data_IF_587283292589
#
_entry.id   IF_587283292589
#
_cell.length_a   1.000
_cell.length_b   1.000
_cell.length_c   1.000
_cell.angle_alpha   90.00
_cell.angle_beta   90.00
_cell.angle_gamma   90.00
#
_symmetry.space_group_name_H-M   'P 1'
#
loop_
_entity.id
_entity.type
_entity.pdbx_description
1 polymer ?
#
# COMPACT_ATOMS: atom_id res chain seq x y z
N UNK A 1 0.41 -16.95 7.08
CA UNK A 1 1.42 -15.87 7.22
C UNK A 1 1.43 -14.36 7.46
N UNK A 2 2.27 -13.53 8.19
CA UNK A 2 1.24 -12.18 8.64
C UNK A 2 2.22 -11.12 7.70
N UNK A 3 1.48 -10.09 6.99
CA UNK A 3 2.03 -9.32 6.27
C UNK A 3 2.47 -8.16 7.22
N UNK A 4 3.70 -7.77 6.53
CA UNK A 4 4.27 -6.29 7.20
C UNK A 4 3.36 -5.28 7.11
N UNK A 5 3.01 -3.60 8.00
CA UNK A 5 2.55 -3.12 8.03
C UNK A 5 3.33 -1.68 8.13
N UNK A 6 2.67 -0.10 7.83
CA UNK A 6 3.21 0.46 8.40
C UNK A 6 3.94 0.66 9.54
N UNK A 7 4.66 2.15 9.53
CA UNK A 7 4.50 2.40 11.16
C UNK A 7 4.00 2.79 11.84
N UNK A 8 2.83 3.62 11.24
CA UNK A 8 1.50 3.88 11.73
C UNK A 8 0.51 3.47 11.74
N UNK A 9 0.28 3.18 10.38
CA UNK A 9 -1.48 2.54 9.86
C UNK A 9 -1.24 1.35 9.61
N UNK A 10 -1.87 0.36 10.30
CA UNK A 10 -2.64 -1.11 9.95
C UNK A 10 -2.64 -1.43 8.53
N UNK A 11 -2.75 -2.36 8.17
CA UNK A 11 -2.61 -3.24 6.69
C UNK A 11 -4.05 -2.94 6.86
N UNK A 12 -4.95 -2.39 5.88
CA UNK A 12 -6.12 -2.60 5.53
C UNK A 12 -6.28 -4.15 4.87
N UNK A 13 -7.84 -4.75 5.22
CA UNK A 13 -7.80 -6.15 4.79
C UNK A 13 -8.27 -6.32 3.18
N UNK A 14 -9.04 -5.09 2.28
CA UNK A 14 -8.51 -5.28 0.68
C UNK A 14 -7.60 -4.88 0.63
N UNK A 15 -6.47 -4.18 1.07
CA UNK A 15 -4.96 -4.71 0.15
C UNK A 15 -4.21 -5.62 0.85
N UNK A 16 -4.90 -6.24 2.33
CA UNK A 16 -4.14 -7.45 2.34
C UNK A 16 -4.37 -8.85 1.90
N UNK A 17 -5.81 -8.68 1.27
CA UNK A 17 -6.75 -9.69 0.21
C UNK A 17 -5.75 -9.44 -0.97
N UNK A 18 -5.24 -8.20 -2.14
CA UNK A 18 -4.61 -8.21 -2.68
C UNK A 18 -3.11 -8.92 -2.94
N UNK A 19 -2.69 -8.35 -1.99
CA UNK A 19 -0.82 -9.10 -1.55
C UNK A 19 -1.26 -10.17 -1.33
N UNK A 20 -2.38 -11.13 -0.92
CA UNK A 20 -2.28 -12.69 -0.36
C UNK A 20 -2.12 -13.01 -1.92
N UNK A 21 -3.29 -12.49 -2.72
CA UNK A 21 -3.39 -13.18 -3.87
C UNK A 21 -2.28 -13.23 -4.87
N UNK A 22 -1.34 -11.84 -4.78
CA UNK A 22 -0.46 -11.71 -5.78
C UNK A 22 1.41 -11.70 -5.38
N UNK A 23 1.72 -12.47 -5.44
CA UNK A 23 3.32 -13.32 -4.85
C UNK A 23 4.34 -12.43 -5.11
N UNK A 24 4.26 -11.69 -6.63
CA UNK A 24 5.15 -11.07 -6.65
C UNK A 24 5.28 -9.32 -6.03
N UNK A 25 3.47 -9.05 -6.12
CA UNK A 25 3.30 -7.52 -5.35
C UNK A 25 3.73 -7.97 -3.79
N UNK A 26 3.28 -8.87 -2.77
CA UNK A 26 3.83 -9.19 -1.70
C UNK A 26 5.33 -9.52 -1.69
N UNK A 27 6.44 -9.75 -2.41
CA UNK A 27 7.49 -9.73 -2.28
C UNK A 27 7.74 -8.13 -2.54
N UNK A 28 7.10 -7.74 -3.51
CA UNK A 28 7.65 -5.83 -3.43
C UNK A 28 7.42 -5.34 -2.54
N UNK A 29 6.47 -5.60 -1.85
CA UNK A 29 5.78 -4.92 -0.43
C UNK A 29 6.74 -5.05 0.68
N UNK A 30 6.81 -6.40 0.69
CA UNK A 30 7.98 -7.16 1.82
C UNK A 30 9.24 -6.44 1.66
N UNK A 31 9.78 -6.17 0.60
CA UNK A 31 10.67 -4.93 0.34
C UNK A 31 11.24 -3.95 0.19
N UNK A 32 9.80 -2.93 0.65
CA UNK A 32 9.96 -1.56 1.05
C UNK A 32 10.17 -1.33 2.00
N UNK A 33 10.69 -0.30 2.61
CA UNK A 33 10.65 0.19 4.09
C UNK A 33 9.38 0.61 5.08
N UNK A 34 9.18 0.16 6.37
CA UNK A 34 8.13 0.43 6.88
C UNK A 34 7.72 2.11 6.96
N UNK A 35 8.13 2.82 6.32
CA UNK A 35 7.46 4.19 6.27
C UNK A 35 7.03 4.51 4.88
N UNK A 36 7.32 3.70 3.90
CA UNK A 36 7.00 3.48 2.21
C UNK A 36 5.49 2.57 2.38
N UNK A 37 5.75 1.48 3.36
CA UNK A 37 4.42 0.77 3.47
C UNK A 37 3.05 1.35 4.13
N UNK A 38 3.69 2.40 5.15
CA UNK A 38 3.13 3.45 5.74
C UNK A 38 1.93 4.44 4.91
N UNK A 39 3.39 4.92 3.71
CA UNK A 39 2.57 6.10 3.05
C UNK A 39 1.63 5.54 1.91
N UNK A 40 1.82 4.11 1.67
CA UNK A 40 0.52 3.45 0.67
C UNK A 40 -0.49 3.32 1.25
N UNK A 41 -0.10 2.63 3.09
CA UNK A 41 -1.54 2.38 3.27
C UNK A 41 -2.35 3.99 3.65
N UNK A 42 -1.35 4.91 3.75
CA UNK A 42 -1.88 6.49 4.60
C UNK A 42 -2.62 6.90 2.97
N UNK A 43 -1.96 6.46 2.09
CA UNK A 43 -2.60 6.91 0.68
C UNK A 43 -4.00 6.22 0.41
N UNK A 44 -4.07 5.05 0.69
CA UNK A 44 -4.69 4.74 0.21
C UNK A 44 -6.23 4.43 1.05
N UNK A 45 -6.40 4.50 2.39
CA UNK A 45 -7.02 5.43 3.11
C UNK A 45 -7.90 6.31 3.32
N UNK A 46 -6.90 7.10 2.76
CA UNK A 46 -7.65 8.41 2.31
C UNK A 46 -8.58 8.49 1.59
N UNK A 47 -8.69 7.16 0.47
CA UNK A 47 -9.78 7.51 -0.34
C UNK A 47 -11.05 7.18 0.66
N UNK A 48 -12.21 7.55 1.28
CA UNK A 48 -12.88 8.06 1.45
C UNK A 48 -14.14 7.01 0.94
N UNK A 49 -13.92 6.98 -0.02
CA UNK A 49 -15.12 6.39 -1.18
C UNK A 49 -14.65 5.31 -1.62
N UNK A 50 -15.17 3.77 -1.65
CA UNK A 50 -14.86 2.59 -2.38
C UNK A 50 -14.25 2.29 -2.93
N UNK A 51 -14.88 2.74 -4.62
CA UNK A 51 -14.33 2.90 -5.84
C UNK A 51 -13.04 3.64 -6.31
N UNK A 52 -12.77 4.12 -5.00
CA UNK A 52 -11.63 5.28 -5.45
C UNK A 52 -10.54 4.83 -4.35
N UNK A 53 -10.72 3.96 -3.47
CA UNK A 53 -9.81 2.61 -2.95
C UNK A 53 -9.75 1.86 -3.50
N UNK A 54 -10.50 1.24 -4.20
CA UNK A 54 -10.00 -0.16 -5.22
C UNK A 54 -8.86 0.31 -5.91
N UNK A 55 -9.60 1.59 -6.89
CA UNK A 55 -8.52 2.26 -7.78
C UNK A 55 -6.90 2.37 -7.03
N UNK A 56 -6.92 2.69 -6.37
CA UNK A 56 -5.80 3.12 -5.19
C UNK A 56 -5.21 1.76 -5.29
N UNK A 57 -5.66 0.59 -4.82
CA UNK A 57 -5.07 -0.77 -4.25
C UNK A 57 -4.75 -1.26 -5.99
N UNK A 58 -5.27 -1.29 -6.78
CA UNK A 58 -4.99 -1.67 -8.26
C UNK A 58 -3.56 -1.00 -8.64
N UNK A 59 -3.80 0.41 -8.55
CA UNK A 59 -2.64 1.11 -8.55
C UNK A 59 -1.08 0.98 -8.04
N UNK A 60 -1.69 0.70 -6.67
CA UNK A 60 -0.48 0.51 -5.91
C UNK A 60 0.34 -0.96 -6.49
N UNK A 61 -0.55 -1.70 -6.90
CA UNK A 61 0.08 -3.49 -7.31
C UNK A 61 0.88 -2.99 -8.75
N UNK A 62 0.45 -2.19 -8.87
CA UNK A 62 0.83 -1.97 -10.96
C UNK A 62 2.53 -1.19 -10.60
N UNK A 63 2.08 -0.08 -9.47
CA UNK A 63 3.68 0.67 -8.80
C UNK A 63 4.72 0.25 -8.34
N UNK A 64 3.90 -0.55 -7.85
CA UNK A 64 5.06 -1.51 -6.95
C UNK A 64 6.02 -2.67 -7.88
N UNK A 65 4.89 -2.93 -8.65
CA UNK A 65 5.67 -4.40 -9.71
C UNK A 65 6.38 -3.78 -10.72
N UNK A 66 6.52 -2.08 -10.55
CA UNK A 66 7.07 -1.46 -11.84
C UNK A 66 8.30 -1.09 -10.71
N UNK A 67 8.57 -1.07 -9.23
CA UNK A 67 9.48 -0.63 -8.93
C UNK A 67 9.75 0.72 -7.79
N UNK A 68 8.00 1.17 -8.10
CA UNK A 68 8.14 2.63 -7.30
C UNK A 68 7.90 1.97 -6.07
N UNK A 69 9.26 2.78 -5.19
CA UNK A 69 8.84 2.63 -3.58
C UNK A 69 7.57 3.20 -2.81
N UNK A 70 7.23 4.85 -3.31
CA UNK A 70 5.92 5.28 -2.71
C UNK A 70 5.31 5.71 -3.79
N UNK A 71 4.06 6.16 -3.00
CA UNK A 71 2.66 6.33 -4.23
C UNK A 71 3.06 8.02 -4.72
N UNK A 72 3.21 8.05 -5.83
CA UNK A 72 3.14 9.33 -6.87
C UNK A 72 2.10 10.49 -6.40
N UNK A 73 2.71 11.49 -6.63
CA UNK A 73 1.96 12.76 -6.22
C UNK A 73 1.21 12.56 -5.03
N UNK A 74 1.66 12.15 -3.86
CA UNK A 74 1.36 12.09 -2.60
C UNK A 74 2.80 12.75 -1.84
N UNK A 75 1.94 14.45 -1.07
CA UNK A 75 2.34 14.78 -0.15
C UNK A 75 3.22 13.90 1.17
N UNK A 76 3.29 13.04 1.33
CA UNK A 76 3.38 11.92 2.76
C UNK A 76 2.09 12.16 3.25
N UNK A 77 2.62 10.81 4.59
CA UNK A 77 1.40 10.41 5.57
C UNK A 77 1.61 12.11 6.66
N UNK A 78 0.74 12.50 6.88
CA UNK A 78 0.45 13.20 8.10
C UNK A 78 0.15 13.04 9.27
N UNK A 79 0.28 11.38 9.52
CA UNK A 79 0.60 10.82 10.56
C UNK A 79 2.25 10.25 11.04
N UNK A 80 3.28 11.17 10.54
CA UNK A 80 4.85 10.45 11.17
C UNK A 80 5.25 11.07 11.92
#
# INVERSE_FOLDING_TARGET
MTISAGVVHDLPDDLKSVLKSDADMLAAWEDITPLARNEWICWILDAKKGDTRARRIERTQHDLLNGKRRPCCWPGCKHR
#
